data_IF_523250301753
#
_entry.id   IF_523250301753
#
_cell.length_a   1.000
_cell.length_b   1.000
_cell.length_c   1.000
_cell.angle_alpha   90.00
_cell.angle_beta   90.00
_cell.angle_gamma   90.00
#
_symmetry.space_group_name_H-M   'P 1'
#
loop_
_entity.id
_entity.type
_entity.pdbx_description
1 polymer ?
#
# COMPACT_ATOMS: atom_id res chain seq x y z
N UNK A 1 -24.11 -19.10 -18.26
CA UNK A 1 -24.87 -20.16 -17.68
C UNK A 1 -25.60 -19.93 -16.33
N UNK A 2 -25.42 -18.85 -15.78
CA UNK A 2 -25.86 -18.39 -14.15
C UNK A 2 -27.52 -18.36 -14.31
N UNK A 3 -28.23 -17.78 -15.32
CA UNK A 3 -29.84 -17.13 -15.15
C UNK A 3 -30.10 -18.19 -15.05
N UNK A 4 -30.11 -19.64 -15.94
CA UNK A 4 -31.14 -20.66 -15.50
C UNK A 4 -31.08 -21.53 -14.23
N UNK A 5 -30.32 -21.14 -13.57
CA UNK A 5 -29.97 -21.75 -11.88
C UNK A 5 -30.80 -20.56 -11.19
N UNK A 6 -31.59 -19.40 -11.77
CA UNK A 6 -32.08 -18.33 -11.03
C UNK A 6 -33.14 -18.92 -11.49
N UNK A 7 -34.27 -18.91 -12.58
CA UNK A 7 -35.25 -19.93 -12.77
C UNK A 7 -35.72 -20.86 -12.25
N UNK A 8 -34.58 -21.75 -11.79
CA UNK A 8 -34.98 -23.33 -10.73
C UNK A 8 -35.04 -22.47 -9.21
N UNK A 9 -33.89 -22.02 -8.69
CA UNK A 9 -33.93 -21.37 -7.57
C UNK A 9 -35.29 -20.72 -6.79
N UNK A 10 -35.57 -19.68 -7.67
CA UNK A 10 -36.48 -18.61 -7.19
C UNK A 10 -37.97 -19.47 -7.10
N UNK A 11 -38.77 -20.21 -7.90
CA UNK A 11 -40.07 -20.61 -7.96
C UNK A 11 -39.36 -22.08 -6.53
N UNK A 12 -38.44 -22.62 -6.62
CA UNK A 12 -38.09 -23.56 -5.20
C UNK A 12 -37.87 -23.08 -4.26
N UNK A 13 -37.51 -21.88 -4.05
CA UNK A 13 -37.61 -20.89 -2.58
C UNK A 13 -39.07 -20.51 -2.19
N UNK A 14 -39.91 -20.20 -3.41
CA UNK A 14 -41.32 -19.95 -3.32
C UNK A 14 -42.15 -21.08 -2.62
N UNK A 15 -41.88 -22.34 -3.14
CA UNK A 15 -42.64 -23.91 -2.95
C UNK A 15 -42.23 -24.13 -1.52
N UNK A 16 -40.86 -23.77 -1.38
CA UNK A 16 -40.39 -23.63 0.14
C UNK A 16 -41.33 -22.95 1.32
N UNK A 17 -41.41 -21.98 0.75
CA UNK A 17 -41.74 -21.41 1.82
C UNK A 17 -43.71 -21.01 2.20
N UNK A 18 -44.25 -21.51 0.73
CA UNK A 18 -45.48 -21.99 0.88
C UNK A 18 -45.29 -23.18 1.70
N UNK A 19 -44.63 -24.49 1.54
CA UNK A 19 -44.74 -25.31 2.39
C UNK A 19 -45.01 -25.37 3.93
N UNK A 20 -44.31 -24.27 4.09
CA UNK A 20 -43.68 -23.76 5.87
C UNK A 20 -44.99 -23.63 6.33
N UNK A 21 -45.36 -22.31 5.54
CA UNK A 21 -46.31 -21.46 6.17
C UNK A 21 -48.04 -22.05 5.62
N UNK A 22 -48.37 -22.49 4.48
CA UNK A 22 -49.70 -23.06 4.54
C UNK A 22 -49.33 -24.97 3.14
N UNK A 23 -48.92 -25.82 4.76
CA UNK A 23 -48.47 -27.22 3.74
C UNK A 23 -49.83 -27.38 3.26
N UNK A 24 -51.12 -27.46 4.06
CA UNK A 24 -52.47 -28.17 3.45
C UNK A 24 -52.92 -27.34 2.01
N UNK A 25 -52.81 -26.02 2.23
CA UNK A 25 -53.07 -25.34 0.94
C UNK A 25 -52.31 -26.26 0.02
N UNK A 26 -51.14 -26.03 -0.11
CA UNK A 26 -49.97 -26.10 -0.83
C UNK A 26 -49.81 -27.92 -1.56
N UNK A 27 -50.99 -28.49 -0.48
CA UNK A 27 -51.19 -30.30 -1.24
C UNK A 27 -52.73 -30.30 -2.30
N UNK A 28 -53.31 -28.97 -1.45
CA UNK A 28 -54.20 -28.85 -2.56
C UNK A 28 -54.30 -28.59 -3.47
N UNK A 29 -52.89 -27.40 -4.13
CA UNK A 29 -53.16 -27.01 -4.82
C UNK A 29 -52.57 -28.02 -6.15
N UNK A 30 -51.24 -28.58 -5.45
CA UNK A 30 -50.17 -29.44 -6.15
C UNK A 30 -50.88 -30.82 -6.14
N UNK A 31 -51.86 -31.38 -5.59
CA UNK A 31 -51.64 -33.02 -5.36
C UNK A 31 -53.94 -32.93 -5.71
N UNK A 32 -54.41 -32.08 -5.32
CA UNK A 32 -55.69 -32.42 -5.44
C UNK A 32 -56.23 -32.93 -6.88
N UNK A 33 -55.65 -32.98 -7.78
CA UNK A 33 -56.24 -33.49 -9.13
C UNK A 33 -55.40 -34.82 -9.19
N UNK A 34 -54.84 -35.79 -8.27
CA UNK A 34 -54.57 -37.00 -8.53
C UNK A 34 -55.51 -37.91 -7.79
N UNK A 35 -56.55 -36.63 -7.04
CA UNK A 35 -57.61 -37.63 -5.94
C UNK A 35 -58.84 -37.25 -6.20
N UNK A 36 -59.77 -38.50 -6.67
CA UNK A 36 -61.01 -38.24 -6.71
C UNK A 36 -61.75 -37.15 -5.61
N UNK A 37 -61.31 -37.21 -3.95
CA UNK A 37 -61.83 -36.18 -3.20
C UNK A 37 -60.78 -36.02 -2.47
N UNK A 38 -60.10 -34.76 -2.67
CA UNK A 38 -59.15 -34.37 -1.70
C UNK A 38 -58.97 -34.55 -0.52
N UNK A 39 -60.24 -34.39 0.45
CA UNK A 39 -60.12 -33.97 1.17
C UNK A 39 -60.13 -35.34 2.29
N UNK A 40 -60.94 -36.37 1.67
CA UNK A 40 -60.84 -37.82 2.60
C UNK A 40 -59.33 -38.23 2.57
N UNK A 41 -58.47 -37.84 1.44
CA UNK A 41 -56.86 -38.71 0.78
C UNK A 41 -55.74 -37.23 1.62
N UNK A 42 -56.43 -36.53 2.38
CA UNK A 42 -55.40 -35.52 2.97
C UNK A 42 -54.41 -35.92 3.68
N UNK A 43 -53.11 -35.88 3.87
CA UNK A 43 -52.28 -36.20 4.97
C UNK A 43 -52.70 -35.86 6.50
N UNK A 44 -52.35 -36.83 7.32
CA UNK A 44 -52.30 -36.84 9.02
C UNK A 44 -51.61 -35.93 9.09
N UNK A 45 -51.54 -34.84 10.22
CA UNK A 45 -51.17 -34.03 10.40
C UNK A 45 -49.24 -33.99 11.10
N UNK A 46 -48.91 -35.27 10.84
CA UNK A 46 -47.74 -35.46 11.45
C UNK A 46 -46.63 -35.68 9.91
N UNK A 47 -47.29 -35.62 9.15
CA UNK A 47 -47.20 -35.54 7.35
C UNK A 47 -46.93 -34.39 6.97
N UNK A 48 -47.80 -33.69 7.33
CA UNK A 48 -47.37 -32.05 7.06
C UNK A 48 -46.49 -31.14 8.20
N UNK A 49 -46.16 -31.70 9.02
CA UNK A 49 -44.61 -31.97 10.14
C UNK A 49 -43.56 -32.01 9.96
N UNK A 50 -43.49 -32.85 8.92
CA UNK A 50 -42.29 -33.45 8.62
C UNK A 50 -41.75 -33.28 7.49
N UNK A 51 -43.02 -32.35 6.76
CA UNK A 51 -43.02 -31.78 5.14
C UNK A 51 -42.36 -30.08 5.53
N UNK A 52 -43.02 -29.35 6.48
CA UNK A 52 -42.22 -28.09 7.01
C UNK A 52 -40.97 -28.28 7.43
N UNK A 53 -40.38 -29.41 8.51
CA UNK A 53 -39.08 -29.71 8.66
C UNK A 53 -38.29 -29.69 7.53
N UNK A 54 -38.23 -30.38 6.60
CA UNK A 54 -37.84 -30.67 5.26
C UNK A 54 -37.61 -29.27 4.48
N UNK A 55 -38.80 -28.55 4.44
CA UNK A 55 -38.83 -27.21 3.47
C UNK A 55 -38.18 -26.57 4.52
N UNK A 56 -37.74 -26.11 5.77
CA UNK A 56 -37.28 -25.27 6.32
C UNK A 56 -35.80 -25.20 6.39
N UNK A 57 -35.36 -26.58 6.75
CA UNK A 57 -34.02 -27.37 6.21
C UNK A 57 -33.31 -26.74 4.96
N UNK A 58 -34.42 -27.22 3.37
CA UNK A 58 -33.75 -27.14 2.63
C UNK A 58 -33.42 -25.44 2.42
N UNK A 59 -34.80 -24.39 2.87
CA UNK A 59 -34.36 -23.27 2.70
C UNK A 59 -33.51 -22.66 3.25
N UNK A 60 -33.39 -23.13 4.62
CA UNK A 60 -32.14 -22.06 5.53
C UNK A 60 -30.44 -22.88 4.79
N UNK A 61 -30.36 -24.26 4.14
CA UNK A 61 -29.27 -24.75 3.44
C UNK A 61 -28.71 -23.43 2.07
N UNK A 62 -29.91 -23.42 1.95
CA UNK A 62 -30.12 -22.43 0.11
C UNK A 62 -29.26 -20.71 0.77
N UNK A 63 -29.96 -20.36 2.07
CA UNK A 63 -29.24 -19.64 2.23
C UNK A 63 -28.15 -19.21 3.08
N UNK A 64 -27.39 -20.23 4.06
CA UNK A 64 -26.00 -20.36 4.33
C UNK A 64 -25.31 -20.44 2.84
N UNK A 65 -25.49 -21.50 1.84
CA UNK A 65 -24.95 -21.47 0.48
C UNK A 65 -24.71 -20.11 -0.20
N UNK A 66 -26.23 -19.13 -0.19
CA UNK A 66 -25.49 -18.00 -0.73
C UNK A 66 -24.79 -16.87 0.08
N UNK A 67 -24.63 -16.77 1.74
CA UNK A 67 -24.06 -15.56 2.60
C UNK A 67 -22.48 -16.60 1.97
N UNK A 68 -22.04 -17.57 2.02
CA UNK A 68 -21.07 -18.70 1.67
C UNK A 68 -20.48 -17.76 0.71
N UNK A 69 -21.02 -17.66 -0.77
CA UNK A 69 -20.49 -17.39 -2.12
C UNK A 69 -20.23 -16.03 -2.04
N UNK A 70 -21.39 -15.22 -1.06
CA UNK A 70 -21.01 -13.53 -1.21
C UNK A 70 -19.49 -13.26 -0.32
N UNK A 71 -19.33 -13.73 0.53
CA UNK A 71 -17.96 -14.07 1.62
C UNK A 71 -17.04 -14.00 0.60
N UNK A 72 -17.43 -15.20 -0.04
CA UNK A 72 -16.23 -15.71 -1.31
C UNK A 72 -15.86 -15.11 -2.53
N UNK A 73 -16.84 -14.42 -2.67
CA UNK A 73 -16.57 -13.12 -3.82
C UNK A 73 -16.40 -12.12 -2.94
N UNK A 74 -16.18 -11.52 -2.06
CA UNK A 74 -15.50 -10.25 -1.27
C UNK A 74 -14.33 -10.82 -0.65
N UNK A 75 -13.80 -11.95 -0.58
CA UNK A 75 -12.62 -12.93 -0.22
C UNK A 75 -11.96 -12.37 -1.61
N UNK A 76 -12.20 -12.29 -2.67
CA UNK A 76 -11.33 -13.23 -4.10
C UNK A 76 -11.68 -12.19 -5.06
N UNK A 77 -12.06 -11.04 -5.26
CA UNK A 77 -12.29 -10.13 -5.83
C UNK A 77 -10.73 -9.74 -6.24
N UNK A 78 -9.85 -9.85 -7.30
CA UNK A 78 -8.67 -9.65 -7.60
C UNK A 78 -8.78 -7.75 -7.27
N UNK A 79 -7.95 -7.33 -6.57
CA UNK A 79 -7.42 -6.21 -6.17
C UNK A 79 -6.90 -5.51 -8.35
N UNK A 80 -7.75 -5.04 -8.72
CA UNK A 80 -7.52 -4.11 -9.93
C UNK A 80 -6.30 -3.40 -9.67
N UNK A 81 -5.61 -4.07 -10.99
CA UNK A 81 -4.17 -3.30 -10.94
C UNK A 81 -4.18 -1.84 -10.91
N UNK A 82 -3.89 -0.71 -10.04
CA UNK A 82 -4.05 0.56 -10.39
C UNK A 82 -2.69 1.14 -11.52
N UNK A 83 -3.65 1.64 -12.11
CA UNK A 83 -2.78 2.51 -12.80
C UNK A 83 -1.35 3.12 -12.29
N UNK A 84 -0.51 3.14 -12.75
CA UNK A 84 0.37 3.46 -11.88
C UNK A 84 0.57 5.28 -11.70
N UNK A 85 0.28 5.14 -10.99
CA UNK A 85 0.60 6.65 -9.74
C UNK A 85 1.44 7.96 -10.09
N UNK A 86 1.24 8.96 -10.37
CA UNK A 86 2.02 9.89 -11.01
C UNK A 86 3.58 9.66 -10.44
N UNK A 87 3.33 9.68 -8.98
CA UNK A 87 4.75 9.24 -8.13
C UNK A 87 5.63 7.91 -8.35
N UNK A 88 4.87 6.92 -8.69
CA UNK A 88 5.34 5.53 -9.73
C UNK A 88 5.81 5.82 -10.54
N UNK A 89 5.52 6.80 -11.55
CA UNK A 89 5.62 7.25 -12.90
C UNK A 89 7.26 7.67 -13.30
N UNK A 90 7.61 8.52 -11.69
CA UNK A 90 8.52 9.82 -11.84
C UNK A 90 9.17 9.10 -10.83
N UNK A 91 9.15 7.64 -9.75
CA UNK A 91 9.86 7.43 -8.69
C UNK A 91 10.65 6.00 -8.75
N UNK A 92 9.43 5.71 -9.48
CA UNK A 92 9.09 3.68 -9.45
C UNK A 92 8.79 3.27 -8.42
N UNK A 93 8.64 1.97 -8.74
CA UNK A 93 7.99 1.07 -7.70
C UNK A 93 8.81 0.40 -7.03
N UNK A 94 8.59 0.00 -5.35
CA UNK A 94 7.27 0.68 -4.81
C UNK A 94 7.51 2.28 -4.87
N UNK A 95 6.38 3.08 -4.30
CA UNK A 95 6.52 4.21 -3.39
C UNK A 95 6.95 4.67 -3.23
N UNK A 96 7.89 6.00 -2.91
CA UNK A 96 9.03 6.18 -2.30
C UNK A 96 8.56 6.83 -0.90
N UNK A 97 9.03 6.75 -0.08
CA UNK A 97 8.30 7.42 1.47
C UNK A 97 9.95 8.39 1.58
N UNK A 98 9.07 9.50 2.45
CA UNK A 98 9.83 10.91 2.65
C UNK A 98 10.32 11.12 3.96
N UNK A 99 11.77 11.16 4.04
CA UNK A 99 12.23 11.53 5.09
C UNK A 99 12.20 12.68 6.01
N UNK A 100 11.39 12.75 6.63
CA UNK A 100 10.23 13.86 7.65
C UNK A 100 11.71 14.50 8.22
N UNK A 101 12.89 14.81 7.34
CA UNK A 101 13.73 15.54 7.80
C UNK A 101 15.18 16.63 6.43
N UNK A 102 15.55 17.79 7.11
CA UNK A 102 15.98 18.23 6.05
C UNK A 102 17.38 18.40 6.20
N UNK A 103 18.32 17.61 5.33
CA UNK A 103 19.63 17.21 5.63
C UNK A 103 20.62 18.75 5.70
N UNK A 104 21.43 18.75 6.43
CA UNK A 104 22.39 19.59 6.01
C UNK A 104 23.56 19.13 5.61
N UNK A 105 24.87 19.50 4.71
CA UNK A 105 25.08 18.73 4.03
C UNK A 105 26.80 18.37 4.72
N UNK A 106 27.21 17.08 4.94
CA UNK A 106 28.51 16.91 5.09
C UNK A 106 29.77 17.44 4.40
N UNK A 107 31.22 18.36 4.70
CA UNK A 107 32.00 18.37 3.89
C UNK A 107 33.12 17.11 2.79
N UNK A 108 32.64 15.88 3.96
CA UNK A 108 33.49 14.71 3.83
C UNK A 108 32.96 13.63 4.01
N UNK A 109 33.26 12.32 3.66
CA UNK A 109 32.56 11.02 3.52
C UNK A 109 33.37 10.47 5.11
N UNK A 110 32.04 9.87 6.08
CA UNK A 110 32.46 8.92 6.74
C UNK A 110 32.12 7.31 6.52
N UNK A 111 34.04 7.07 7.28
CA UNK A 111 34.05 5.61 6.57
C UNK A 111 33.56 4.26 7.35
N UNK A 112 32.70 4.90 8.66
CA UNK A 112 32.10 4.24 8.99
C UNK A 112 30.30 4.30 8.86
N UNK A 113 30.13 4.31 7.87
CA UNK A 113 28.62 4.49 7.19
C UNK A 113 29.16 4.04 6.02
N UNK A 114 28.15 3.37 5.16
CA UNK A 114 27.47 2.59 3.43
C UNK A 114 27.25 3.54 2.95
N UNK A 115 27.95 3.84 2.30
CA UNK A 115 27.48 4.79 0.60
C UNK A 115 26.25 3.79 0.11
N UNK A 116 25.45 4.59 -0.42
CA UNK A 116 24.16 4.07 -1.29
C UNK A 116 24.38 4.74 -2.29
N UNK A 117 23.82 4.03 -3.87
CA UNK A 117 23.73 4.91 -4.94
C UNK A 117 22.49 5.76 -5.25
N UNK A 118 22.95 6.73 -5.41
CA UNK A 118 21.14 7.77 -6.04
C UNK A 118 21.26 7.36 -7.48
N UNK A 119 19.69 6.86 -7.54
CA UNK A 119 19.13 6.49 -8.46
C UNK A 119 18.72 8.05 -9.58
N UNK A 120 17.80 9.08 -8.58
CA UNK A 120 17.36 9.93 -9.35
C UNK A 120 17.51 11.17 -8.16
N UNK A 121 17.36 12.54 -8.92
CA UNK A 121 17.28 14.05 -7.90
C UNK A 121 15.99 14.58 -8.92
N UNK A 122 15.21 15.45 -7.88
CA UNK A 122 14.73 16.43 -8.30
C UNK A 122 15.32 18.36 -7.84
N UNK A 123 15.41 18.95 -8.82
CA UNK A 123 16.14 20.04 -8.12
C UNK A 123 14.33 20.79 -7.43
N UNK A 124 14.67 21.56 -6.44
CA UNK A 124 13.33 22.40 -5.91
C UNK A 124 13.81 23.78 -5.76
N UNK A 125 13.26 24.48 -6.63
CA UNK A 125 13.69 25.91 -6.68
C UNK A 125 13.15 26.89 -5.92
N UNK A 126 13.51 27.67 -4.87
CA UNK A 126 12.48 28.43 -4.02
C UNK A 126 12.12 29.30 -4.88
N UNK A 127 11.68 29.83 -6.37
CA UNK A 127 10.84 30.23 -7.05
C UNK A 127 9.87 29.73 -7.67
N UNK A 128 9.85 28.22 -7.70
CA UNK A 128 8.77 27.64 -8.22
C UNK A 128 8.34 26.84 -6.86
N UNK A 129 6.84 26.90 -6.54
CA UNK A 129 6.58 25.23 -5.43
C UNK A 129 6.84 24.39 -5.81
N UNK A 130 7.19 23.70 -4.61
CA UNK A 130 7.37 21.95 -4.60
C UNK A 130 6.30 21.66 -5.27
N UNK A 131 6.09 20.24 -6.01
CA UNK A 131 5.14 19.54 -6.56
C UNK A 131 4.32 19.14 -5.34
N UNK A 132 3.22 19.55 -5.03
CA UNK A 132 2.20 18.98 -4.25
C UNK A 132 2.50 17.83 -4.08
N UNK A 133 2.79 16.87 -4.84
CA UNK A 133 2.24 15.58 -4.54
C UNK A 133 3.79 14.59 -3.36
N UNK A 134 4.86 15.74 -3.46
CA UNK A 134 5.87 15.24 -2.04
C UNK A 134 5.28 15.51 -1.05
N UNK A 135 4.04 16.68 -0.68
CA UNK A 135 3.36 16.79 0.52
C UNK A 135 2.64 15.51 1.35
N UNK A 136 2.01 14.75 0.17
CA UNK A 136 1.35 13.89 0.52
C UNK A 136 1.71 12.18 1.05
N UNK A 137 3.70 12.65 0.41
CA UNK A 137 4.19 11.49 0.49
C UNK A 137 3.98 10.80 2.10
N UNK A 138 3.77 9.40 2.35
CA UNK A 138 4.36 8.69 3.18
C UNK A 138 5.69 8.88 4.21
N UNK A 139 5.32 9.46 5.59
CA UNK A 139 6.97 9.42 5.54
C UNK A 139 7.47 8.60 6.37
N UNK A 140 8.80 8.47 5.77
CA UNK A 140 9.81 6.87 6.28
C UNK A 140 9.72 6.98 7.51
N UNK A 141 9.24 6.08 8.03
CA UNK A 141 9.05 5.05 9.87
C UNK A 141 9.93 3.72 9.26
N UNK A 142 10.57 3.56 10.49
CA UNK A 142 11.24 2.39 10.72
C UNK A 142 10.34 1.69 11.85
N UNK A 143 10.18 -0.06 11.64
CA UNK A 143 8.83 -0.18 12.97
C UNK A 143 8.30 0.76 13.13
N UNK A 144 7.39 1.64 12.44
CA UNK A 144 6.46 2.78 13.01
C UNK A 144 6.70 3.67 13.67
N UNK A 145 7.96 4.04 13.68
CA UNK A 145 8.52 5.37 14.15
C UNK A 145 9.14 6.38 13.18
N UNK A 146 9.04 7.48 12.97
CA UNK A 146 9.32 8.66 12.13
C UNK A 146 10.77 9.36 12.91
N UNK A 147 10.51 9.51 14.27
CA UNK A 147 11.68 9.98 15.15
C UNK A 147 12.85 8.79 15.75
N UNK A 148 13.25 8.82 14.20
CA UNK A 148 14.63 7.43 14.68
C UNK A 148 15.72 8.21 14.98
N UNK A 149 16.35 7.59 16.03
CA UNK A 149 17.77 8.26 16.91
C UNK A 149 18.54 8.12 15.36
N UNK A 150 20.04 9.28 15.28
CA UNK A 150 20.89 9.29 14.32
C UNK A 150 20.29 10.17 13.24
N UNK A 151 19.29 10.27 12.90
CA UNK A 151 19.49 11.36 12.01
C UNK A 151 20.06 12.46 11.95
N UNK A 152 20.78 13.01 11.50
CA UNK A 152 21.62 14.21 11.02
C UNK A 152 20.89 15.25 9.78
N UNK A 153 20.02 15.83 10.95
CA UNK A 153 19.01 16.88 9.78
C UNK A 153 18.29 18.13 10.79
N UNK A 154 17.69 18.67 10.15
CA UNK A 154 16.85 19.59 11.06
C UNK A 154 15.48 18.97 11.10
N UNK A 155 14.84 19.11 12.25
CA UNK A 155 12.90 19.00 12.01
C UNK A 155 12.44 20.39 11.25
N UNK A 156 11.58 19.82 10.90
CA UNK A 156 11.24 21.19 10.40
C UNK A 156 10.65 22.20 11.33
N UNK A 157 10.46 23.03 11.15
CA UNK A 157 9.54 23.82 12.05
C UNK A 157 7.62 23.56 12.19
N UNK A 158 7.10 23.54 12.90
CA UNK A 158 5.44 23.52 12.90
C UNK A 158 4.92 23.89 11.63
N UNK A 159 5.28 25.39 11.24
CA UNK A 159 5.02 26.23 9.77
C UNK A 159 5.59 25.91 8.83
N UNK A 160 6.31 24.85 8.75
CA UNK A 160 6.92 24.91 7.12
C UNK A 160 6.87 23.25 7.04
N UNK A 161 6.98 23.19 5.66
CA UNK A 161 7.23 21.75 5.24
C UNK A 161 8.71 21.55 4.85
N UNK A 162 8.97 19.93 5.41
CA UNK A 162 10.49 19.93 4.57
C UNK A 162 10.78 19.99 3.72
N UNK A 163 10.29 19.96 2.91
CA UNK A 163 10.50 19.62 1.15
C UNK A 163 10.56 21.47 1.13
N UNK A 164 10.00 22.68 1.48
CA UNK A 164 10.02 23.97 1.05
C UNK A 164 11.81 24.42 1.90
N UNK A 165 12.38 23.74 2.35
CA UNK A 165 13.35 24.05 2.74
C UNK A 165 14.77 23.48 1.92
N UNK A 166 14.20 22.09 0.97
CA UNK A 166 15.47 22.03 0.44
C UNK A 166 15.50 22.41 -0.87
N UNK A 167 16.80 22.21 -1.41
CA UNK A 167 17.04 22.50 -2.95
C UNK A 167 17.18 21.70 -3.78
N UNK A 168 17.55 20.62 -2.76
CA UNK A 168 17.30 19.12 -3.83
C UNK A 168 16.53 18.01 -2.71
N UNK A 169 16.15 17.22 -3.92
CA UNK A 169 15.20 16.05 -2.86
C UNK A 169 15.79 14.55 -4.01
N UNK A 170 16.41 14.00 -3.43
CA UNK A 170 17.26 12.72 -3.20
C UNK A 170 16.47 11.54 -3.49
N UNK A 171 16.51 10.51 -4.74
CA UNK A 171 15.76 9.31 -4.42
C UNK A 171 17.26 7.97 -4.55
N UNK A 172 17.02 7.29 -3.40
CA UNK A 172 17.51 5.97 -2.98
C UNK A 172 16.98 5.02 -2.72
N UNK A 173 17.99 3.91 -3.25
CA UNK A 173 17.14 2.63 -2.59
C UNK A 173 18.36 2.27 -0.98
N UNK A 174 17.80 2.22 -0.12
CA UNK A 174 18.51 2.33 1.29
C UNK A 174 17.84 0.35 1.59
N UNK A 175 18.83 0.14 2.48
CA UNK A 175 18.90 -1.18 3.12
C UNK A 175 17.38 -0.99 4.18
N UNK A 176 16.79 -1.97 4.28
CA UNK A 176 15.17 -1.48 4.66
C UNK A 176 15.60 -1.08 6.63
N UNK A 177 16.43 -2.02 7.00
CA UNK A 177 17.14 -1.95 8.44
C UNK A 177 17.85 -0.62 8.87
N UNK A 178 18.33 0.37 7.99
CA UNK A 178 19.18 1.07 7.82
C UNK A 178 18.76 2.75 8.01
N UNK A 179 19.09 3.72 8.15
CA UNK A 179 18.75 4.99 8.21
C UNK A 179 19.91 5.98 6.93
N UNK A 180 18.98 7.18 6.48
CA UNK A 180 20.19 7.85 5.91
C UNK A 180 20.59 8.50 6.90
N UNK A 181 21.77 8.42 7.25
CA UNK A 181 22.94 8.87 8.56
C UNK A 181 23.67 10.48 8.12
N UNK A 182 23.88 10.47 7.13
CA UNK A 182 24.26 11.51 6.30
C UNK A 182 24.32 11.88 4.65
N UNK A 183 24.40 13.17 4.58
CA UNK A 183 24.61 13.63 2.68
C UNK A 183 25.76 14.31 2.83
N UNK A 184 26.44 13.93 1.83
CA UNK A 184 27.85 14.36 1.51
C UNK A 184 27.76 15.24 0.25
N UNK A 185 28.25 16.83 0.16
CA UNK A 185 27.88 17.53 -0.92
C UNK A 185 29.38 18.45 -0.97
N UNK A 186 29.62 18.44 -2.26
CA UNK A 186 30.92 18.87 -2.87
C UNK A 186 30.25 20.02 -3.47
N UNK A 187 29.99 21.41 -3.42
CA UNK A 187 29.71 22.25 -4.12
C UNK A 187 30.55 22.92 -4.89
N UNK A 188 30.91 23.04 -5.88
CA UNK A 188 31.88 24.07 -6.92
C UNK A 188 30.61 25.21 -8.02
N UNK A 189 31.13 26.10 -8.41
CA UNK A 189 30.05 26.90 -9.16
C UNK A 189 29.32 26.25 -10.50
N UNK A 190 29.89 25.15 -11.09
CA UNK A 190 29.47 24.62 -12.18
C UNK A 190 28.78 22.77 -11.51
N UNK A 191 29.22 22.87 -10.80
CA UNK A 191 28.73 20.96 -10.38
C UNK A 191 28.69 21.01 -9.11
N UNK A 192 27.75 20.10 -8.47
CA UNK A 192 27.44 19.74 -7.20
C UNK A 192 27.43 18.49 -7.45
N UNK A 193 28.22 17.46 -6.27
CA UNK A 193 28.61 16.17 -6.34
C UNK A 193 27.98 15.94 -5.17
N UNK A 194 27.11 15.04 -4.77
CA UNK A 194 26.66 14.25 -3.74
C UNK A 194 27.00 12.88 -3.60
N UNK A 195 26.51 12.61 -2.37
CA UNK A 195 26.77 11.30 -1.95
C UNK A 195 25.58 11.33 -0.74
N UNK A 196 25.02 10.04 -0.49
CA UNK A 196 24.39 9.43 0.56
C UNK A 196 24.69 8.11 1.27
N UNK A 197 24.75 8.23 2.94
CA UNK A 197 25.36 7.51 3.90
C UNK A 197 24.12 7.08 4.53
N UNK A 198 24.55 5.56 5.07
CA UNK A 198 23.71 4.99 5.52
C UNK A 198 24.14 4.10 6.70
N UNK A 199 23.37 3.82 7.63
CA UNK A 199 24.04 3.07 8.68
C UNK A 199 22.71 2.91 10.06
N UNK A 200 23.34 2.18 11.04
CA UNK A 200 22.28 1.59 11.74
C UNK A 200 21.85 2.58 12.81
N UNK A 201 20.54 3.16 13.61
CA UNK A 201 19.96 4.23 14.06
C UNK A 201 21.04 4.29 15.46
N UNK A 202 21.32 5.25 15.60
CA UNK A 202 22.07 5.36 17.09
C UNK A 202 21.79 4.57 18.01
N UNK A 203 22.74 3.65 18.64
CA UNK A 203 21.62 2.99 19.91
C UNK A 203 21.68 3.56 21.26
N UNK A 204 20.64 3.52 21.89
CA UNK A 204 20.12 4.28 23.14
C UNK A 204 21.05 4.18 24.12
N UNK A 205 22.19 2.44 23.96
CA UNK A 205 22.77 2.73 25.20
C UNK A 205 24.29 2.91 24.45
N UNK A 206 24.99 4.34 24.16
CA UNK A 206 25.82 4.68 23.46
C UNK A 206 26.90 3.53 22.55
N UNK A 207 26.42 2.79 22.33
CA UNK A 207 27.15 1.76 21.78
C UNK A 207 27.63 2.16 20.32
N UNK A 208 28.66 1.34 19.59
CA UNK A 208 28.82 2.05 17.98
C UNK A 208 28.65 0.73 17.24
N UNK A 209 27.73 0.43 16.43
CA UNK A 209 27.17 -0.05 15.72
C UNK A 209 28.11 -0.47 14.32
N UNK A 210 28.44 -1.39 14.02
CA UNK A 210 28.82 -1.85 13.04
C UNK A 210 27.52 -2.12 11.48
N UNK A 211 27.80 -0.70 10.75
CA UNK A 211 27.39 -0.43 10.03
C UNK A 211 27.79 -1.15 8.90
N UNK A 212 28.82 -1.43 8.50
CA UNK A 212 29.21 -1.86 7.34
C UNK A 212 28.64 -3.53 7.40
N UNK A 213 28.63 -4.23 8.13
CA UNK A 213 28.43 -5.37 8.03
C UNK A 213 26.69 -5.65 8.00
N UNK A 214 26.46 -4.62 9.10
CA UNK A 214 24.83 -4.72 9.41
C UNK A 214 23.69 -3.71 8.18
N UNK A 215 24.27 -3.20 7.07
CA UNK A 215 23.94 -2.57 5.91
C UNK A 215 24.45 -2.48 4.63
N UNK A 216 23.88 -3.87 4.07
CA UNK A 216 24.53 -4.11 2.94
C UNK A 216 24.28 -3.64 1.88
N UNK A 217 24.53 -3.15 0.91
CA UNK A 217 23.96 -2.43 -0.20
C UNK A 217 23.31 -3.65 -1.29
N UNK A 218 22.67 -3.35 -2.35
CA UNK A 218 22.00 -4.03 -3.45
C UNK A 218 21.54 -5.57 -3.08
N UNK A 219 21.05 -5.87 -1.75
CA UNK A 219 19.96 -6.59 -1.34
C UNK A 219 18.49 -6.49 -2.27
N UNK A 220 18.06 -7.79 -1.97
CA UNK A 220 16.35 -7.90 -2.66
C UNK A 220 15.69 -6.96 -1.65
N UNK A 221 16.19 -6.80 -0.82
CA UNK A 221 15.02 -6.02 0.44
C UNK A 221 15.76 -4.48 0.98
N UNK A 222 15.32 -3.90 -0.59
CA UNK A 222 15.54 -2.56 0.02
C UNK A 222 14.21 -1.67 -0.41
N UNK A 223 14.56 -0.60 0.61
CA UNK A 223 13.22 0.90 0.78
C UNK A 223 13.36 1.90 -0.32
N UNK A 224 12.22 2.22 -1.33
CA UNK A 224 12.13 3.48 -1.51
C UNK A 224 12.39 4.82 -0.53
N UNK A 225 13.46 5.66 -1.35
CA UNK A 225 13.12 7.08 0.11
C UNK A 225 13.60 8.05 -0.92
N UNK A 226 12.92 9.17 -0.18
CA UNK A 226 13.12 10.63 -0.90
C UNK A 226 13.80 11.31 0.48
N UNK A 227 15.12 12.09 0.10
CA UNK A 227 15.63 12.61 1.15
C UNK A 227 15.73 14.24 0.59
N UNK A 228 15.01 15.16 1.62
CA UNK A 228 15.37 16.46 1.37
C UNK A 228 16.66 17.16 1.72
N UNK A 229 17.20 17.67 0.62
CA UNK A 229 18.68 17.94 1.62
C UNK A 229 19.04 19.54 1.42
N UNK A 230 19.35 20.29 1.46
CA UNK A 230 19.41 21.99 1.79
C UNK A 230 21.27 22.04 1.51
N UNK A 231 21.52 22.20 0.13
CA UNK A 231 22.51 23.08 -0.69
C UNK A 231 23.11 24.24 0.07
N UNK A 232 24.02 24.93 -0.04
CA UNK A 232 24.62 26.25 0.26
C UNK A 232 24.26 27.41 -0.34
N UNK A 233 24.34 26.87 -2.28
CA UNK A 233 23.50 27.78 -3.03
C UNK A 233 21.98 26.78 -3.77
N UNK A 234 21.62 27.50 -4.45
CA UNK A 234 20.10 26.67 -5.24
C UNK A 234 21.16 25.99 -6.43
N UNK A 235 20.27 24.70 -7.12
CA UNK A 235 21.03 23.75 -8.33
C UNK A 235 21.14 24.87 -9.37
N UNK A 236 20.40 25.53 -10.15
CA UNK A 236 20.23 26.37 -11.06
C UNK A 236 20.97 25.42 -12.42
N UNK A 237 21.54 26.12 -13.19
CA UNK A 237 22.12 25.40 -14.37
C UNK A 237 23.47 24.45 -13.90
N UNK A 238 23.47 24.22 -12.52
CA UNK A 238 24.82 23.60 -12.36
C UNK A 238 24.53 21.78 -12.69
N UNK A 239 25.61 20.97 -13.07
CA UNK A 239 25.22 19.37 -13.12
C UNK A 239 25.59 19.28 -12.20
N UNK A 240 24.44 18.13 -11.53
CA UNK A 240 24.48 17.38 -10.42
C UNK A 240 25.01 15.92 -10.50
N UNK A 241 26.31 14.96 -10.19
CA UNK A 241 26.83 13.95 -10.04
C UNK A 241 27.48 13.80 -8.24
N UNK A 242 27.44 12.49 -8.59
CA UNK A 242 27.65 11.40 -7.68
C UNK A 242 29.48 11.80 -6.89
N UNK A 243 29.54 11.53 -5.75
CA UNK A 243 31.20 11.90 -5.57
C UNK A 243 31.92 10.77 -6.61
N UNK A 244 32.03 10.04 -6.73
CA UNK A 244 32.93 9.76 -8.64
C UNK A 244 32.87 10.12 -9.60
N UNK A 245 32.33 11.08 -9.88
CA UNK A 245 32.12 11.55 -10.99
C UNK A 245 30.71 11.16 -11.83
N UNK A 246 29.99 10.28 -11.19
CA UNK A 246 28.96 10.25 -12.28
C UNK A 246 27.68 10.73 -12.41
N UNK A 247 27.21 11.01 -13.70
CA UNK A 247 26.11 12.36 -13.86
C UNK A 247 25.19 11.19 -13.10
N UNK A 248 24.26 12.29 -12.68
CA UNK A 248 23.04 11.81 -12.03
C UNK A 248 21.81 12.50 -12.53
N UNK A 249 20.59 11.37 -13.13
CA UNK A 249 19.83 11.68 -14.00
C UNK A 249 18.51 12.74 -12.73
N UNK A 250 18.20 13.49 -13.65
CA UNK A 250 16.76 14.17 -12.96
C UNK A 250 15.77 13.38 -12.99
N UNK A 251 14.53 13.24 -12.14
CA UNK A 251 13.76 13.01 -12.08
C UNK A 251 12.29 13.99 -12.72
N UNK A 252 12.30 12.76 -13.86
CA UNK A 252 10.99 13.53 -14.77
C UNK A 252 10.16 12.75 -14.88
N UNK A 253 8.29 12.99 -15.55
CA UNK A 253 7.25 11.96 -15.51
C UNK A 253 7.08 11.82 -16.94
N UNK A 254 8.36 11.89 -17.54
CA UNK A 254 8.14 11.76 -18.97
C UNK A 254 9.22 10.15 -19.33
N UNK A 255 8.63 9.22 -19.35
CA UNK A 255 8.92 7.85 -19.54
C UNK A 255 7.66 7.43 -20.56
#
# INVERSE_FOLDING_TARGET
MGWVWWFIAVPLGVAALWAIFAPRNQWRSLFSWSVANAHTAEPGGAAYASRQILAALALGSALTMIVIAMVATMVNEPQESSSPSDIQNMWGSPAPLLVYRTFQTAKSVDDSLVDVPIESYLSVNDDEYPPLYLLELEPFSRLGTTGIPGYIGSEPAETDSTITRADVVIHVRGPLLCIPRRVVAVETPDVVQLAVQYGLPTPSDGSKPDNVEACPVGEDLSGSVLIPVRLKDPIGERSVQSLDGTPLAMADSEG
#
